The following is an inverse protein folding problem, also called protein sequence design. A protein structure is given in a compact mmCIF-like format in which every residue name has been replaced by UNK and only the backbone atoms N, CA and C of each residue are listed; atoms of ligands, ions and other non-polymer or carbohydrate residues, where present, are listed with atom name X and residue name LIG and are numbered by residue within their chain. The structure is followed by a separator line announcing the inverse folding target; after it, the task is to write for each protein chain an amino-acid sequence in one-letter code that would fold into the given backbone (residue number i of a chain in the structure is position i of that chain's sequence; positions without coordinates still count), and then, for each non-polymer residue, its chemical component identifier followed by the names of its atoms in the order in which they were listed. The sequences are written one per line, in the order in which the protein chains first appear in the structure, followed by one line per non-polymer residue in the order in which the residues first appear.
data_IF_958090721215
#
_entry.id   IF_958090721215
#
_cell.length_a   1.000
_cell.length_b   1.000
_cell.length_c   1.000
_cell.angle_alpha   90.00
_cell.angle_beta   90.00
_cell.angle_gamma   90.00
#
_symmetry.space_group_name_H-M   'P 1'
#
loop_
_entity.id
_entity.type
_entity.pdbx_description
1 polymer ?
#
# COMPACT_ATOMS: atom_id res chain seq x y z
N UNK A 1 19.35 10.32 -9.62
CA UNK A 1 20.29 10.93 -8.04
C UNK A 1 19.28 10.06 -7.08
N UNK A 2 19.55 8.81 -7.23
CA UNK A 2 18.78 8.10 -6.10
C UNK A 2 19.27 7.56 -4.86
N UNK A 3 19.38 9.11 -3.54
CA UNK A 3 19.62 8.18 -2.77
C UNK A 3 19.10 7.21 -2.08
N UNK A 4 20.03 6.73 -1.59
CA UNK A 4 19.89 5.29 -0.54
C UNK A 4 20.29 5.54 0.54
N UNK A 5 18.50 5.24 1.02
CA UNK A 5 18.48 6.05 2.46
C UNK A 5 19.19 4.92 3.39
N UNK A 6 20.08 5.57 4.34
CA UNK A 6 20.84 5.30 5.49
C UNK A 6 20.53 4.65 6.14
N UNK A 7 20.71 3.21 6.35
CA UNK A 7 20.34 1.80 7.58
C UNK A 7 21.06 2.05 8.44
N UNK A 8 20.77 2.64 9.58
CA UNK A 8 21.48 2.99 10.70
C UNK A 8 21.30 1.84 12.13
N UNK A 9 21.98 0.80 11.92
CA UNK A 9 21.77 -0.07 12.40
C UNK A 9 21.97 0.24 14.11
N UNK A 10 20.82 0.32 15.23
CA UNK A 10 21.13 0.82 16.20
C UNK A 10 20.93 -0.35 17.01
N UNK A 11 21.66 -0.51 18.54
CA UNK A 11 21.94 -1.75 19.33
C UNK A 11 20.62 -2.97 19.11
N UNK A 12 21.22 -4.20 18.62
CA UNK A 12 21.04 -5.52 18.45
C UNK A 12 19.96 -5.58 17.28
N UNK A 13 20.24 -5.80 15.96
CA UNK A 13 19.87 -6.00 14.90
C UNK A 13 18.17 -5.06 14.55
N UNK A 14 18.02 -4.11 15.18
CA UNK A 14 16.79 -2.96 14.90
C UNK A 14 17.32 -2.29 13.77
N UNK A 15 16.11 -2.71 12.49
CA UNK A 15 16.77 -1.57 11.12
C UNK A 15 15.40 -0.39 11.62
N UNK A 16 16.09 0.72 11.12
CA UNK A 16 15.75 2.16 11.43
C UNK A 16 15.53 2.69 9.68
N UNK A 17 14.70 3.19 9.03
CA UNK A 17 14.96 4.18 7.80
C UNK A 17 14.16 5.19 7.71
N UNK A 18 14.70 6.20 7.33
CA UNK A 18 14.01 7.66 7.30
C UNK A 18 13.17 8.06 6.29
N UNK A 19 11.83 8.66 6.27
CA UNK A 19 11.78 9.85 5.61
C UNK A 19 12.20 10.52 5.24
N UNK A 20 11.85 11.19 3.80
CA UNK A 20 12.98 12.15 3.64
C UNK A 20 12.67 13.49 4.31
N UNK A 21 13.83 14.37 4.49
CA UNK A 21 13.46 15.43 5.65
C UNK A 21 12.53 16.25 6.11
N UNK A 22 11.69 16.77 6.58
CA UNK A 22 10.60 17.71 6.37
C UNK A 22 11.47 19.23 6.83
N UNK A 23 10.97 20.21 5.94
CA UNK A 23 11.61 21.26 5.99
C UNK A 23 11.65 22.23 7.44
N UNK A 24 10.27 21.42 8.06
CA UNK A 24 9.54 22.17 9.33
C UNK A 24 10.50 21.60 10.33
N UNK A 25 11.52 20.69 10.36
CA UNK A 25 12.02 19.94 11.06
C UNK A 25 11.31 18.75 11.56
N UNK A 26 10.24 18.27 11.22
CA UNK A 26 8.83 17.20 11.44
C UNK A 26 9.44 16.14 10.59
N UNK A 27 10.29 15.79 11.32
CA UNK A 27 10.90 14.05 10.43
C UNK A 27 10.42 13.49 10.95
N UNK A 28 10.23 12.22 9.65
CA UNK A 28 9.57 10.84 10.58
C UNK A 28 10.49 9.72 10.20
N UNK A 29 10.08 8.35 10.87
CA UNK A 29 11.10 7.05 10.54
C UNK A 29 10.16 6.05 10.90
N UNK A 30 10.53 5.09 10.28
CA UNK A 30 10.04 4.13 10.43
C UNK A 30 10.89 3.09 11.02
N UNK A 31 10.93 2.22 12.47
CA UNK A 31 11.44 1.35 13.30
C UNK A 31 10.96 -0.35 12.63
N UNK A 32 11.68 -1.24 12.18
CA UNK A 32 11.03 -2.86 11.90
C UNK A 32 11.23 -3.09 13.66
N UNK A 33 9.90 -2.88 13.80
CA UNK A 33 9.75 -4.52 15.15
C UNK A 33 9.55 -5.45 14.63
N UNK A 34 9.01 -5.92 14.19
CA UNK A 34 9.05 -7.79 13.68
C UNK A 34 8.58 -7.68 12.41
N UNK A 35 9.90 -8.58 11.97
CA UNK A 35 9.80 -8.94 10.03
C UNK A 35 9.93 -10.92 10.38
N UNK A 36 9.34 -11.33 9.56
CA UNK A 36 9.30 -12.86 9.26
C UNK A 36 10.67 -13.44 8.92
N UNK A 37 11.39 -12.32 7.99
CA UNK A 37 12.52 -12.84 7.33
C UNK A 37 13.75 -11.89 7.57
N UNK A 38 13.75 -11.45 8.90
CA UNK A 38 14.73 -11.22 9.62
C UNK A 38 15.63 -9.57 8.75
N UNK A 39 14.56 -9.28 7.90
CA UNK A 39 14.86 -7.93 7.42
C UNK A 39 13.48 -7.56 6.44
N UNK A 40 13.42 -6.39 6.46
CA UNK A 40 12.13 -5.86 5.76
C UNK A 40 11.88 -6.23 4.18
N UNK A 41 10.82 -7.21 4.43
CA UNK A 41 10.34 -7.09 3.04
C UNK A 41 10.09 -6.16 1.82
N UNK A 42 9.55 -4.96 2.69
CA UNK A 42 9.51 -3.52 1.98
C UNK A 42 9.65 -2.97 2.70
N UNK A 43 10.40 -1.91 1.42
CA UNK A 43 11.50 -0.56 2.79
C UNK A 43 10.40 0.09 2.87
N UNK A 44 10.91 0.63 3.69
CA UNK A 44 9.74 2.03 4.77
C UNK A 44 9.29 3.54 3.72
N UNK A 45 10.19 3.54 2.97
CA UNK A 45 10.27 4.83 2.21
C UNK A 45 8.76 4.40 0.96
N UNK A 46 9.10 3.16 0.18
CA UNK A 46 8.39 2.49 -0.34
C UNK A 46 7.00 2.04 0.07
N UNK A 47 6.83 1.82 1.34
CA UNK A 47 5.64 1.29 2.16
C UNK A 47 4.57 2.88 2.11
N UNK A 48 5.25 3.93 2.65
CA UNK A 48 4.96 5.04 2.97
C UNK A 48 4.36 5.85 1.65
N UNK A 49 4.74 5.72 0.81
CA UNK A 49 4.59 6.51 -0.66
C UNK A 49 3.35 5.87 -1.16
N UNK A 50 3.14 4.24 -0.66
CA UNK A 50 1.99 4.13 -1.00
C UNK A 50 0.51 4.38 -0.38
N UNK A 51 0.71 5.33 0.76
CA UNK A 51 -0.26 5.65 1.42
C UNK A 51 -0.50 7.03 1.01
N UNK A 52 0.79 7.58 0.02
CA UNK A 52 0.38 8.70 -0.59
C UNK A 52 -0.88 8.75 -1.76
N UNK A 53 -0.56 7.86 -2.43
CA UNK A 53 -1.36 7.20 -3.25
C UNK A 53 -3.02 7.35 -3.18
N UNK A 54 -3.45 8.12 -2.90
CA UNK A 54 -5.30 8.96 -2.51
C UNK A 54 -5.76 8.03 -3.29
N UNK A 55 -6.06 7.76 -4.00
CA UNK A 55 -7.25 7.29 -5.07
C UNK A 55 -7.41 5.94 -5.23
N UNK A 56 -6.43 5.01 -5.17
CA UNK A 56 -6.75 3.62 -5.47
C UNK A 56 -6.05 2.32 -4.97
N UNK A 57 -6.20 1.33 -4.68
CA UNK A 57 -5.71 -0.17 -4.01
C UNK A 57 -5.23 -0.21 -5.14
N UNK A 58 -3.78 -0.57 -5.40
CA UNK A 58 -3.05 -1.05 -6.57
C UNK A 58 -2.29 -2.82 -5.99
N UNK A 59 -2.85 -3.50 -6.54
CA UNK A 59 -2.16 -4.74 -6.62
C UNK A 59 -0.70 -4.76 -6.71
N UNK A 60 -0.24 -5.65 -6.46
CA UNK A 60 1.31 -5.86 -6.35
C UNK A 60 1.92 -5.50 -8.21
N UNK A 61 2.89 -4.79 -8.48
CA UNK A 61 3.31 -5.07 -9.86
C UNK A 61 2.33 -4.46 -10.34
N UNK A 62 1.20 -3.50 -9.93
CA UNK A 62 0.51 -2.55 -11.22
C UNK A 62 1.37 -1.50 -11.37
N UNK A 63 0.91 -1.24 -12.35
CA UNK A 63 2.09 -0.24 -13.44
C UNK A 63 0.79 1.05 -13.73
N UNK A 64 0.53 2.19 -13.46
CA UNK A 64 -0.47 3.04 -13.87
C UNK A 64 0.44 3.85 -14.44
N UNK A 65 -0.22 4.38 -15.73
CA UNK A 65 0.11 5.39 -16.89
C UNK A 65 -0.89 6.56 -16.15
N UNK A 66 -0.99 7.80 -16.74
CA UNK A 66 -1.43 8.79 -17.22
C UNK A 66 -2.14 8.63 -18.69
N UNK A 67 -3.02 8.29 -19.18
CA UNK A 67 -3.95 8.47 -20.47
C UNK A 67 -3.89 9.45 -21.04
N UNK A 68 -3.29 10.11 -22.23
CA UNK A 68 -3.03 10.99 -23.18
C UNK A 68 -4.83 11.04 -23.31
N UNK A 69 -4.73 12.47 -23.01
CA UNK A 69 -6.26 13.03 -23.62
C UNK A 69 -6.82 13.00 -25.29
N UNK A 70 -6.15 12.68 -26.28
CA UNK A 70 -5.80 12.60 -27.50
C UNK A 70 -6.14 11.43 -27.50
N UNK A 71 -6.10 10.17 -26.72
CA UNK A 71 -6.52 9.04 -27.31
C UNK A 71 -8.08 8.61 -27.17
N UNK A 72 -8.79 8.66 -28.07
CA UNK A 72 -10.44 7.78 -27.88
C UNK A 72 -10.71 6.47 -27.62
N UNK A 73 -11.90 6.73 -26.93
CA UNK A 73 -12.65 5.19 -26.53
C UNK A 73 -12.36 3.93 -27.63
N UNK A 74 -12.61 4.79 -28.76
CA UNK A 74 -12.73 3.69 -29.65
C UNK A 74 -10.92 3.03 -30.04
N UNK A 75 -9.85 3.54 -29.65
CA UNK A 75 -8.86 3.25 -29.25
C UNK A 75 -8.23 2.26 -28.79
N UNK A 76 -9.11 2.18 -27.53
CA UNK A 76 -8.63 1.23 -26.24
C UNK A 76 -8.16 -0.27 -26.95
N UNK A 77 -9.21 -0.78 -27.23
CA UNK A 77 -8.61 -2.26 -27.90
C UNK A 77 -7.57 -2.29 -28.75
N UNK A 78 -7.21 -0.95 -29.89
CA UNK A 78 -5.90 -1.25 -30.30
C UNK A 78 -4.82 -1.01 -29.53
N UNK A 79 -4.76 -0.33 -28.55
CA UNK A 79 -3.87 0.72 -27.38
C UNK A 79 -3.57 -0.78 -26.78
N UNK A 80 -4.27 -1.44 -26.24
CA UNK A 80 -4.68 -2.69 -25.32
C UNK A 80 -3.47 -3.85 -25.80
N UNK A 81 -3.74 -4.21 -27.11
CA UNK A 81 -3.06 -5.08 -28.17
C UNK A 81 -1.12 -4.55 -28.41
N UNK A 82 -1.55 -3.11 -28.25
CA UNK A 82 0.29 -2.80 -28.58
C UNK A 82 0.89 -2.65 -27.78
N UNK A 83 0.05 -2.76 -26.09
CA UNK A 83 0.99 -2.71 -24.83
C UNK A 83 1.33 -3.89 -24.61
N UNK A 84 0.04 -4.66 -25.00
CA UNK A 84 0.06 -5.99 -24.49
C UNK A 84 1.34 -6.75 -25.75
N UNK A 85 1.20 -6.48 -26.55
CA UNK A 85 2.52 -6.60 -28.17
C UNK A 85 4.32 -6.11 -27.00
N UNK A 86 4.19 -4.99 -27.15
CA UNK A 86 5.22 -4.37 -26.63
C UNK A 86 5.86 -5.03 -25.42
N UNK A 87 5.16 -5.68 -24.20
CA UNK A 87 5.09 -6.40 -23.00
C UNK A 87 5.46 -7.51 -23.64
N UNK A 88 5.24 -8.39 -24.79
CA UNK A 88 5.62 -9.50 -25.49
C UNK A 88 7.02 -9.64 -25.77
N UNK A 89 7.88 -8.51 -26.52
CA UNK A 89 8.51 -7.98 -26.83
C UNK A 89 9.74 -8.19 -26.21
N UNK A 90 9.54 -7.15 -24.76
CA UNK A 90 10.59 -7.32 -23.79
C UNK A 90 10.82 -7.96 -22.72
N UNK A 91 9.43 -9.00 -22.81
CA UNK A 91 9.24 -10.28 -21.90
C UNK A 91 9.15 -11.59 -22.20
N UNK A 92 10.21 -11.98 -23.51
CA UNK A 92 9.99 -13.59 -23.83
C UNK A 92 9.50 -14.78 -23.28
N UNK A 93 7.93 -15.31 -23.17
CA UNK A 93 8.11 -16.66 -22.36
C UNK A 93 6.85 -16.11 -21.03
N UNK A 94 7.05 -14.70 -20.61
CA UNK A 94 6.31 -14.57 -19.73
C UNK A 94 4.68 -14.42 -20.07
N UNK A 95 3.62 -14.71 -18.82
CA UNK A 95 2.24 -14.57 -18.66
C UNK A 95 2.12 -12.93 -19.30
N UNK A 96 1.05 -12.93 -20.38
CA UNK A 96 0.77 -11.72 -20.77
C UNK A 96 -0.09 -10.69 -19.66
N UNK A 97 0.54 -9.25 -19.50
CA UNK A 97 0.26 -8.42 -18.47
C UNK A 97 -2.27 -7.93 -18.95
N UNK A 98 -2.60 -7.48 -17.79
CA UNK A 98 -3.64 -7.69 -18.28
C UNK A 98 -3.38 -5.91 -18.62
N UNK A 99 -3.79 -5.37 -19.59
CA UNK A 99 -3.87 -3.77 -19.75
C UNK A 99 -5.11 -3.05 -19.73
N UNK A 100 -5.50 -2.39 -18.59
CA UNK A 100 -7.20 -1.85 -18.39
C UNK A 100 -6.79 -0.68 -18.97
N UNK A 101 -8.12 0.35 -19.51
CA UNK A 101 -7.67 1.34 -20.03
C UNK A 101 -9.26 1.78 -19.18
N UNK A 102 -9.31 2.88 -18.26
CA UNK A 102 -10.34 3.08 -17.90
C UNK A 102 -10.45 4.64 -17.71
N UNK A 103 -11.97 5.22 -17.70
CA UNK A 103 -11.86 6.83 -17.37
C UNK A 103 -12.65 6.72 -16.11
N UNK A 104 -12.63 7.67 -15.29
CA UNK A 104 -13.60 7.70 -13.65
C UNK A 104 -14.64 8.61 -13.93
N UNK A 105 -15.33 8.78 -13.27
CA UNK A 105 -16.53 9.78 -13.35
C UNK A 105 -15.90 11.05 -13.26
N UNK A 106 -14.63 11.39 -12.77
CA UNK A 106 -14.35 12.79 -12.81
C UNK A 106 -13.28 13.01 -14.42
N UNK A 107 -13.63 11.82 -15.20
CA UNK A 107 -12.52 12.26 -16.38
C UNK A 107 -11.48 12.22 -16.54
N UNK A 108 -10.71 11.61 -14.93
CA UNK A 108 -9.25 11.48 -15.47
C UNK A 108 -9.29 9.84 -15.62
N UNK A 109 -8.43 9.77 -16.89
CA UNK A 109 -8.21 8.61 -17.78
C UNK A 109 -6.60 8.02 -17.16
N UNK A 110 -6.53 6.68 -17.07
CA UNK A 110 -5.53 5.86 -17.21
C UNK A 110 -5.56 4.77 -17.49
N UNK A 111 -3.91 3.86 -17.86
CA UNK A 111 -3.98 3.13 -18.37
C UNK A 111 -2.96 2.13 -17.14
N UNK A 112 -3.75 1.07 -16.80
CA UNK A 112 -3.09 0.04 -15.80
C UNK A 112 -2.63 -1.13 -16.51
N UNK A 113 -1.21 -1.61 -16.11
CA UNK A 113 -0.34 -2.38 -16.65
C UNK A 113 -0.40 -3.20 -15.55
N UNK A 114 -1.18 -4.50 -15.25
CA UNK A 114 -1.38 -5.46 -14.33
C UNK A 114 -0.66 -6.76 -15.01
N UNK A 115 0.42 -7.38 -13.97
CA UNK A 115 0.44 -8.74 -14.38
C UNK A 115 1.13 -9.29 -13.34
N UNK A 116 0.31 -10.68 -13.18
CA UNK A 116 0.54 -12.19 -11.99
C UNK A 116 1.75 -11.31 -11.18
N UNK A 117 1.55 -11.07 -9.59
CA UNK A 117 2.85 -11.19 -8.31
C UNK A 117 3.89 -12.05 -9.04
N UNK A 118 3.51 -12.99 -9.74
CA UNK A 118 4.89 -14.02 -9.69
C UNK A 118 5.25 -14.00 -11.18
N UNK A 119 5.32 -13.14 -11.95
CA UNK A 119 5.60 -12.80 -13.51
C UNK A 119 6.72 -11.90 -13.54
N UNK A 120 6.44 -11.04 -13.51
CA UNK A 120 7.16 -10.10 -13.79
C UNK A 120 7.12 -8.32 -12.81
N UNK A 121 8.21 -8.24 -12.24
CA UNK A 121 8.23 -6.61 -11.69
C UNK A 121 8.01 -5.91 -11.94
N UNK A 122 7.22 -4.59 -11.29
CA UNK A 122 7.01 -3.70 -12.04
C UNK A 122 8.08 -2.95 -12.48
N UNK A 123 9.13 -2.36 -11.38
CA UNK A 123 10.22 -1.48 -12.26
C UNK A 123 11.22 -2.35 -13.30
N UNK A 124 10.81 -3.57 -13.64
CA UNK A 124 11.41 -3.86 -14.57
C UNK A 124 10.52 -3.42 -15.59
N UNK A 125 8.72 -3.30 -15.63
CA UNK A 125 8.26 -3.02 -16.91
C UNK A 125 8.37 -1.65 -17.06
N UNK A 126 8.73 -1.05 -15.73
CA UNK A 126 9.02 0.65 -15.75
C UNK A 126 10.09 0.97 -16.70
N UNK A 127 11.09 0.18 -16.52
CA UNK A 127 11.96 0.06 -16.91
C UNK A 127 12.23 -0.29 -18.88
N UNK A 128 11.51 -1.47 -19.12
CA UNK A 128 11.50 -1.77 -20.33
C UNK A 128 10.34 -0.85 -20.80
N UNK A 129 9.59 0.14 -20.64
CA UNK A 129 8.74 1.44 -21.21
C UNK A 129 9.72 2.12 -21.43
N UNK A 130 10.42 2.42 -20.67
CA UNK A 130 11.37 3.68 -20.66
C UNK A 130 12.49 3.56 -21.96
N UNK A 131 13.22 1.97 -21.83
CA UNK A 131 14.26 2.04 -22.59
C UNK A 131 13.50 1.70 -24.30
N UNK A 132 12.48 0.90 -23.98
CA UNK A 132 12.32 0.55 -26.01
C UNK A 132 11.07 1.73 -26.18
N UNK A 133 11.31 2.28 -25.27
CA UNK A 133 9.65 3.85 -25.56
C UNK A 133 8.69 3.77 -26.13
N UNK A 134 7.87 2.76 -25.12
CA UNK A 134 6.51 2.13 -25.36
C UNK A 134 5.59 3.45 -25.46
N UNK A 135 4.52 2.71 -26.56
CA UNK A 135 3.49 4.22 -26.88
C UNK A 135 2.36 3.42 -26.80
N UNK A 136 1.84 4.63 -26.66
CA UNK A 136 -0.22 4.86 -27.00
C UNK A 136 -0.44 5.13 -28.08
N UNK A 137 -0.76 4.49 -28.97
CA UNK A 137 -1.46 5.02 -30.49
C UNK A 137 0.53 5.56 -30.99
N UNK A 138 0.94 6.99 -30.89
CA UNK A 138 1.84 7.58 -31.35
C UNK A 138 2.51 8.65 -30.60
N UNK A 139 1.88 8.48 -29.75
CA UNK A 139 2.49 8.63 -28.21
C UNK A 139 3.22 7.88 -27.24
N UNK A 140 4.40 8.79 -27.10
CA UNK A 140 5.25 7.81 -25.74
C UNK A 140 4.23 7.55 -24.64
N UNK A 141 4.35 6.69 -23.96
CA UNK A 141 3.74 6.16 -22.73
C UNK A 141 3.56 7.06 -21.08
N UNK A 142 5.14 7.64 -21.30
CA UNK A 142 5.14 8.83 -20.19
C UNK A 142 6.17 8.22 -19.35
N UNK A 143 5.72 8.87 -17.83
CA UNK A 143 6.37 8.12 -16.64
C UNK A 143 5.06 7.72 -15.79
N UNK A 144 5.21 6.80 -14.84
CA UNK A 144 4.14 6.23 -14.23
C UNK A 144 3.53 7.27 -12.93
N UNK A 145 2.58 7.06 -12.64
CA UNK A 145 1.78 8.23 -12.34
C UNK A 145 1.88 6.92 -11.19
N UNK A 146 2.21 5.89 -11.03
CA UNK A 146 1.75 5.17 -9.56
C UNK A 146 2.89 3.98 -9.98
N UNK A 147 3.13 3.15 -9.00
CA UNK A 147 3.65 2.18 -9.30
C UNK A 147 3.56 0.84 -8.00
N UNK A 148 3.09 -0.34 -8.31
CA UNK A 148 2.91 -0.95 -7.15
C UNK A 148 3.61 -1.16 -6.55
N UNK A 149 3.27 -2.18 -5.54
CA UNK A 149 4.87 -3.27 -4.72
C UNK A 149 5.73 -3.89 -5.63
N UNK A 150 7.12 -3.87 -5.86
CA UNK A 150 7.53 -4.52 -6.90
C UNK A 150 8.06 -6.09 -6.01
N UNK A 151 6.67 -6.79 -5.67
CA UNK A 151 7.14 -7.91 -4.63
C UNK A 151 6.84 -9.10 -6.08
N UNK A 152 7.12 -10.42 -5.23
CA UNK A 152 6.82 -11.52 -5.68
C UNK A 152 5.94 -12.00 -5.23
N UNK A 153 5.40 -11.47 -3.69
CA UNK A 153 4.39 -11.95 -2.87
C UNK A 153 2.96 -11.10 -2.95
N UNK A 154 1.79 -11.53 -2.64
CA UNK A 154 0.33 -10.97 -2.38
C UNK A 154 0.83 -9.97 -1.28
N UNK A 155 1.94 -8.83 -1.25
CA UNK A 155 1.60 -7.69 -0.06
C UNK A 155 0.57 -6.96 -0.13
N UNK A 156 0.19 -6.24 1.58
CA UNK A 156 -0.45 -5.06 1.51
C UNK A 156 -0.17 -3.83 2.78
N UNK A 157 0.08 -3.18 2.41
CA UNK A 157 0.05 -1.97 3.88
C UNK A 157 -0.70 -1.70 4.56
N UNK A 158 -0.94 -1.48 5.63
CA UNK A 158 -2.02 -1.04 6.49
C UNK A 158 -1.44 -0.15 7.71
N UNK A 159 -1.41 1.11 7.51
CA UNK A 159 -1.58 1.97 8.83
C UNK A 159 -2.48 1.16 9.84
N UNK A 160 -2.44 1.68 11.13
CA UNK A 160 -2.76 0.94 12.19
C UNK A 160 -2.62 2.67 13.22
N UNK A 161 -3.47 3.23 13.19
CA UNK A 161 -3.62 4.59 14.68
C UNK A 161 -4.20 4.62 15.30
N UNK A 162 -3.44 5.37 16.87
CA UNK A 162 -4.53 5.29 17.94
C UNK A 162 -3.92 4.24 19.03
N UNK A 163 -2.60 3.54 18.64
CA UNK A 163 -2.50 2.68 19.53
C UNK A 163 -1.04 2.97 20.50
N UNK A 164 -1.69 2.62 22.05
CA UNK A 164 -0.98 3.33 22.54
C UNK A 164 0.33 2.81 23.44
N UNK A 165 1.13 3.62 23.77
CA UNK A 165 2.43 2.89 23.82
C UNK A 165 2.67 1.94 24.91
N UNK A 166 1.81 1.69 25.61
CA UNK A 166 2.04 1.23 27.07
C UNK A 166 1.36 -0.48 26.54
N UNK A 167 0.87 -0.36 25.48
CA UNK A 167 0.16 -1.44 24.78
C UNK A 167 0.28 -2.09 23.78
N UNK A 168 1.73 -1.49 23.14
CA UNK A 168 1.80 -1.53 21.24
C UNK A 168 2.54 -3.55 21.15
N UNK A 169 3.38 -3.85 22.17
CA UNK A 169 3.89 -5.18 21.95
C UNK A 169 2.40 -6.14 22.49
N UNK A 170 1.72 -5.48 23.59
CA UNK A 170 0.37 -6.69 23.55
C UNK A 170 -0.80 -6.42 22.35
N UNK A 171 -0.36 -5.36 21.21
CA UNK A 171 -1.18 -5.15 20.36
C UNK A 171 -0.88 -6.02 18.94
N UNK A 172 0.74 -5.68 19.06
CA UNK A 172 1.19 -6.82 18.08
C UNK A 172 1.25 -8.17 18.50
N UNK A 173 1.33 -8.68 19.32
CA UNK A 173 1.32 -10.14 19.13
C UNK A 173 -0.21 -9.96 19.00
N UNK A 174 -1.26 -9.23 18.96
CA UNK A 174 -3.20 -9.91 19.07
C UNK A 174 -2.80 -9.65 17.46
N UNK A 175 -2.03 -8.66 16.59
CA UNK A 175 -2.52 -8.92 15.16
C UNK A 175 -2.80 -9.74 14.55
N UNK A 176 -2.80 -10.97 14.24
CA UNK A 176 -3.15 -11.76 13.49
C UNK A 176 -4.88 -12.27 14.19
N UNK A 177 -5.03 -12.36 15.13
CA UNK A 177 -6.76 -11.95 15.83
C UNK A 177 -7.15 -10.68 15.51
N UNK A 178 -6.26 -9.84 15.52
CA UNK A 178 -7.13 -8.34 14.94
C UNK A 178 -7.62 -8.09 13.48
N UNK A 179 -6.64 -8.73 13.19
CA UNK A 179 -7.15 -8.72 10.99
C UNK A 179 -8.45 -10.02 10.65
N UNK A 180 -8.42 -11.23 11.98
CA UNK A 180 -9.60 -11.80 11.60
C UNK A 180 -10.77 -11.45 11.67
N UNK A 181 -10.99 -10.48 12.73
CA UNK A 181 -12.25 -10.33 13.14
C UNK A 181 -13.32 -9.39 11.68
N UNK A 182 -12.62 -8.72 11.03
CA UNK A 182 -13.11 -8.09 9.85
C UNK A 182 -12.69 -8.38 8.34
N UNK A 183 -12.39 -9.54 8.25
CA UNK A 183 -11.65 -10.80 7.02
C UNK A 183 -12.99 -11.89 6.94
N UNK A 184 -13.16 -12.74 6.10
CA UNK A 184 -13.57 -13.67 5.70
C UNK A 184 -12.81 -14.41 5.52
N UNK A 185 -13.64 -16.18 6.22
CA UNK A 185 -12.39 -17.20 6.92
C UNK A 185 -11.95 -17.50 6.04
N UNK A 186 -12.50 -17.56 4.84
CA UNK A 186 -11.66 -18.22 3.43
C UNK A 186 -10.80 -17.26 3.13
N UNK A 187 -9.93 -16.34 3.95
CA UNK A 187 -9.04 -15.42 3.43
C UNK A 187 -7.55 -15.71 4.41
N UNK A 188 -7.17 -16.23 4.30
CA UNK A 188 -5.83 -16.54 4.79
C UNK A 188 -4.71 -15.55 4.92
N UNK A 189 -4.31 -14.55 6.02
CA UNK A 189 -3.58 -13.70 6.02
C UNK A 189 -2.16 -14.15 7.26
N UNK A 190 -1.16 -13.28 6.75
CA UNK A 190 0.28 -13.13 7.49
C UNK A 190 0.75 -12.05 8.02
N UNK A 191 1.00 -11.64 8.67
CA UNK A 191 1.78 -10.43 9.41
C UNK A 191 3.62 -11.04 9.24
N UNK A 192 3.96 -9.95 7.76
CA UNK A 192 5.27 -9.88 7.29
C UNK A 192 5.92 -8.76 8.39
N UNK A 193 5.51 -7.89 8.09
CA UNK A 193 6.73 -6.95 9.16
C UNK A 193 5.66 -5.93 9.44
N UNK A 194 6.08 -5.42 10.80
CA UNK A 194 5.68 -4.31 10.95
C UNK A 194 6.30 -3.21 11.80
N UNK A 195 6.27 -2.12 10.70
CA UNK A 195 7.00 -0.86 11.68
C UNK A 195 6.10 0.27 12.67
N UNK A 196 7.18 -0.06 13.66
CA UNK A 196 6.93 1.60 14.50
C UNK A 196 7.50 2.54 13.64
N UNK A 197 6.04 3.66 13.95
CA UNK A 197 6.39 5.20 13.44
C UNK A 197 6.61 5.91 14.40
N UNK A 198 7.87 6.72 14.21
CA UNK A 198 8.47 8.06 15.27
C UNK A 198 8.26 8.91 14.35
N UNK A 199 8.19 10.14 15.09
CA UNK A 199 8.34 11.78 15.04
C UNK A 199 9.73 12.25 15.34
N UNK A 200 10.15 13.41 14.93
CA UNK A 200 11.30 14.01 15.65
C UNK A 200 10.69 14.83 16.44
N UNK A 201 11.23 15.64 17.43
CA UNK A 201 11.34 16.45 18.42
C UNK A 201 12.43 16.96 18.34
N UNK A 202 12.22 18.30 18.42
CA UNK A 202 13.95 19.23 18.64
C UNK A 202 13.82 19.38 19.49
N UNK A 203 14.20 19.24 20.89
CA UNK A 203 14.40 20.61 22.25
C UNK A 203 15.61 21.37 22.14
N UNK A 204 15.05 22.45 22.42
CA UNK A 204 15.81 23.65 22.97
C UNK A 204 17.26 23.40 23.11
N UNK A 205 16.99 22.50 24.09
CA UNK A 205 18.51 22.45 25.12
C UNK A 205 19.55 20.94 24.62
N UNK A 206 19.07 20.47 23.32
CA UNK A 206 20.08 19.43 22.70
C UNK A 206 19.91 19.96 21.24
N UNK A 207 21.28 19.58 20.58
CA UNK A 207 21.50 19.45 19.37
C UNK A 207 20.88 18.26 18.55
N UNK A 208 20.74 17.19 19.02
CA UNK A 208 20.13 16.25 18.85
C UNK A 208 18.83 15.87 19.25
N UNK A 209 17.94 15.55 17.97
CA UNK A 209 16.21 15.30 17.70
C UNK A 209 15.74 14.07 18.55
N UNK A 210 14.92 14.19 19.73
CA UNK A 210 14.45 13.25 20.37
C UNK A 210 12.99 12.64 19.57
N UNK A 211 13.38 11.06 19.10
CA UNK A 211 12.62 10.52 18.45
C UNK A 211 11.14 9.66 18.95
N UNK A 212 10.27 10.41 19.23
CA UNK A 212 8.99 9.98 19.52
C UNK A 212 8.27 8.56 19.16
N UNK A 213 7.70 8.00 19.75
CA UNK A 213 6.25 6.93 19.04
C UNK A 213 5.54 7.58 18.87
N UNK A 214 4.64 7.52 17.50
CA UNK A 214 3.57 9.01 17.10
C UNK A 214 2.15 8.08 17.09
N UNK A 215 2.49 6.59 18.03
CA UNK A 215 0.90 5.72 17.87
C UNK A 215 0.50 5.90 16.56
N UNK A 216 1.27 5.02 15.97
CA UNK A 216 0.74 4.47 14.57
C UNK A 216 2.00 3.58 14.45
N UNK A 217 1.46 1.90 14.12
CA UNK A 217 1.36 1.10 13.51
C UNK A 217 1.71 1.22 11.97
N UNK A 218 2.63 0.67 11.07
CA UNK A 218 2.83 0.55 9.31
C UNK A 218 2.72 -1.43 9.52
N UNK A 219 1.88 -2.08 9.44
CA UNK A 219 1.78 -4.03 9.23
C UNK A 219 1.67 -3.57 7.79
N UNK A 220 2.80 -4.90 7.19
CA UNK A 220 2.60 -5.36 5.79
C UNK A 220 1.96 -6.61 6.36
N UNK A 221 0.84 -6.67 5.65
CA UNK A 221 0.26 -8.09 5.34
C UNK A 221 0.48 -9.03 4.07
N UNK A 222 0.42 -10.22 4.34
CA UNK A 222 -0.03 -11.30 2.99
C UNK A 222 -1.12 -12.05 2.96
N UNK A 223 -1.22 -12.05 1.71
CA UNK A 223 -2.47 -12.97 1.20
C UNK A 223 -1.49 -14.07 1.07
N UNK A 224 -1.57 -15.35 1.56
CA UNK A 224 -1.38 -16.38 1.36
C UNK A 224 -2.31 -17.72 0.73
N UNK A 225 -3.46 -17.42 0.27
CA UNK A 225 -4.49 -17.82 -0.40
C UNK A 225 -4.30 -16.25 -1.77
N UNK A 226 -5.00 -17.12 -3.04
CA UNK A 226 -5.60 -16.04 -4.31
C UNK A 226 -6.45 -15.46 -3.71
N UNK A 227 -6.77 -13.84 -4.48
CA UNK A 227 -7.62 -13.51 -3.50
C UNK A 227 -8.74 -13.81 -4.53
N UNK A 228 -10.26 -13.62 -3.63
CA UNK A 228 -11.34 -13.84 -4.65
C UNK A 228 -12.05 -12.93 -5.98
N UNK A 229 -12.40 -13.00 -6.61
CA UNK A 229 -13.10 -12.51 -7.38
C UNK A 229 -12.42 -12.22 -8.62
N UNK A 230 -11.62 -10.89 -8.82
CA UNK A 230 -10.92 -10.02 -9.96
C UNK A 230 -9.50 -10.51 -9.75
N UNK A 231 -9.09 -10.96 -8.38
CA UNK A 231 -7.67 -11.36 -8.07
C UNK A 231 -7.09 -9.94 -7.31
N UNK A 232 -8.51 -8.82 -7.09
CA UNK A 232 -7.59 -7.47 -6.67
C UNK A 232 -7.88 -7.31 -5.09
N UNK A 233 -7.19 -6.65 -4.65
CA UNK A 233 -6.84 -5.94 -3.22
C UNK A 233 -8.32 -5.09 -2.86
N UNK A 234 -8.42 -4.29 -4.00
CA UNK A 234 -9.89 -3.62 -4.16
C UNK A 234 -10.95 -4.45 -3.37
N UNK A 235 -11.38 -5.38 -3.90
CA UNK A 235 -12.32 -6.22 -4.14
C UNK A 235 -12.57 -6.62 -2.56
N UNK A 236 -11.43 -7.27 -1.70
CA UNK A 236 -11.60 -7.19 -0.59
C UNK A 236 -11.04 -6.13 0.38
N UNK A 237 -10.53 -4.96 0.44
CA UNK A 237 -10.20 -4.09 1.29
C UNK A 237 -11.04 -2.68 1.13
N UNK A 238 -12.03 -2.68 0.33
CA UNK A 238 -13.31 -2.22 0.25
C UNK A 238 -14.41 -2.34 1.18
N UNK A 239 -14.38 -3.54 1.96
CA UNK A 239 -14.92 -3.69 3.14
C UNK A 239 -14.60 -3.71 4.46
N UNK A 240 -13.54 -3.19 4.48
CA UNK A 240 -12.64 -3.42 5.68
C UNK A 240 -13.18 -2.27 6.61
N UNK A 241 -13.42 -2.70 7.86
CA UNK A 241 -13.76 -0.81 8.57
C UNK A 241 -12.67 -0.07 8.69
N UNK A 242 -13.16 1.16 8.95
CA UNK A 242 -12.45 2.35 8.95
C UNK A 242 -11.44 2.60 10.32
N UNK A 243 -12.20 1.45 11.10
CA UNK A 243 -11.65 1.54 12.61
C UNK A 243 -12.27 0.21 13.31
N UNK A 244 -11.51 -0.25 14.28
CA UNK A 244 -12.05 -1.31 15.16
C UNK A 244 -11.40 -0.95 16.57
N UNK A 245 -12.94 -1.72 17.61
CA UNK A 245 -12.29 -1.30 18.87
C UNK A 245 -11.48 -2.89 19.24
N UNK A 246 -10.38 -2.16 19.78
CA UNK A 246 -9.56 -3.54 20.17
C UNK A 246 -9.68 -3.67 21.83
N UNK A 247 -10.23 -4.89 22.07
CA UNK A 247 -10.43 -5.41 23.23
C UNK A 247 -11.53 -4.42 24.14
N UNK A 248 -12.69 -3.25 23.46
CA UNK A 248 -13.26 -3.23 24.01
C UNK A 248 -13.11 -1.78 24.46
N UNK A 249 -11.81 -1.39 24.36
CA UNK A 249 -11.23 -0.32 25.00
C UNK A 249 -10.21 0.90 24.34
N UNK A 250 -9.60 0.30 22.92
CA UNK A 250 -8.88 1.05 22.39
C UNK A 250 -9.50 1.20 20.78
N UNK A 251 -9.71 2.44 20.27
CA UNK A 251 -10.60 2.65 19.27
C UNK A 251 -9.38 2.56 17.88
N UNK A 252 -8.79 1.38 16.92
CA UNK A 252 -7.65 1.81 16.42
C UNK A 252 -8.48 2.27 14.74
N UNK A 253 -7.84 2.86 14.45
CA UNK A 253 -7.98 3.52 13.00
C UNK A 253 -7.21 2.91 11.87
N UNK A 254 -7.97 2.12 11.00
CA UNK A 254 -6.87 1.78 9.62
C UNK A 254 -6.87 2.30 7.90
N UNK A 255 -5.76 2.67 8.27
CA UNK A 255 -5.55 3.41 7.11
C UNK A 255 -4.90 2.32 5.94
N UNK A 256 -5.31 2.82 4.82
CA UNK A 256 -4.85 1.44 3.64
C UNK A 256 -4.87 2.23 2.19
N UNK A 257 -4.21 1.90 1.35
CA UNK A 257 -3.78 2.32 -0.12
C UNK A 257 -5.72 2.11 -0.83
N UNK A 258 -6.35 3.16 -0.74
CA UNK A 258 -7.54 3.31 -1.67
C UNK A 258 -8.63 3.13 -0.94
N UNK A 259 -8.77 2.94 0.16
CA UNK A 259 -9.91 3.35 0.55
C UNK A 259 -10.37 5.07 0.87
N UNK A 260 -11.54 5.62 -0.31
CA UNK A 260 -12.02 6.36 0.04
C UNK A 260 -12.45 7.09 1.60
N UNK A 261 -12.34 7.79 2.36
CA UNK A 261 -13.01 8.70 3.18
C UNK A 261 -14.58 8.90 2.65
N UNK A 262 -15.09 8.01 2.02
CA UNK A 262 -16.23 8.52 1.83
C UNK A 262 -17.65 8.26 3.24
N UNK A 263 -16.82 8.38 4.41
CA UNK A 263 -17.96 8.21 5.05
C UNK A 263 -17.96 9.47 6.42
N UNK A 264 -16.94 10.84 5.73
CA UNK A 264 -17.03 11.93 6.98
C UNK A 264 -17.24 13.33 6.15
N UNK A 265 -18.19 12.88 4.72
CA UNK A 265 -19.15 13.86 3.81
C UNK A 265 -20.27 13.66 3.93
N UNK A 266 -21.05 12.80 4.46
CA UNK A 266 -22.36 12.68 5.03
C UNK A 266 -22.61 12.58 5.89
N UNK A 267 -22.60 13.94 6.43
CA UNK A 267 -23.74 15.15 7.46
C UNK A 267 -25.14 15.24 7.05
N UNK A 268 -25.52 14.50 5.88
CA UNK A 268 -26.84 14.74 5.46
C UNK A 268 -27.69 13.69 5.19
N UNK A 269 -27.91 12.10 5.40
CA UNK A 269 -28.10 11.13 5.19
C UNK A 269 -27.71 10.03 5.81
N UNK A 270 -28.69 9.59 7.25
CA UNK A 270 -28.86 8.72 7.41
C UNK A 270 -29.04 7.52 6.59
N UNK A 271 -27.74 7.16 5.99
CA UNK A 271 -28.18 5.56 5.75
C UNK A 271 -27.99 4.51 7.11
N UNK A 272 -28.74 4.35 7.52
CA UNK A 272 -28.69 3.32 8.90
C UNK A 272 -27.75 1.30 8.33
N UNK A 273 -25.94 1.57 8.58
CA UNK A 273 -25.21 0.69 8.01
C UNK A 273 -23.67 1.01 8.85
N UNK A 274 -24.08 1.73 10.15
CA UNK A 274 -23.62 1.41 10.88
C UNK A 274 -23.05 0.36 12.10
N UNK A 275 -22.84 -0.65 11.59
CA UNK A 275 -22.29 -1.86 12.17
C UNK A 275 -21.12 -1.26 13.11
N UNK A 276 -21.37 -0.87 14.27
CA UNK A 276 -20.51 -0.74 15.20
C UNK A 276 -20.04 -2.01 15.79
N UNK A 277 -18.96 -2.60 14.94
CA UNK A 277 -18.58 -4.19 15.70
C UNK A 277 -18.00 -4.17 16.99
N UNK A 278 -19.14 -4.33 17.66
CA UNK A 278 -19.04 -4.18 19.41
C UNK A 278 -19.09 -5.81 19.92
N UNK A 279 -17.87 -6.19 19.65
CA UNK A 279 -18.03 -7.95 19.41
C UNK A 279 -18.17 -8.20 21.26
N UNK A 280 -19.30 -9.39 21.53
CA UNK A 280 -19.40 -9.66 23.25
C UNK A 280 -18.04 -10.35 23.69
N UNK A 281 -17.80 -9.67 25.08
CA UNK A 281 -16.33 -10.26 25.77
C UNK A 281 -15.92 -11.84 25.41
N UNK A 282 -15.19 -12.19 25.01
CA UNK A 282 -14.75 -13.73 25.20
C UNK A 282 -13.76 -13.49 26.79
N UNK A 283 -14.81 -13.95 27.67
CA UNK A 283 -14.48 -14.56 28.93
C UNK A 283 -14.59 -15.81 28.63
N UNK A 284 -13.63 -16.72 28.41
CA UNK A 284 -13.35 -17.74 29.58
C UNK A 284 -11.87 -17.94 29.48
#
# INVERSE_FOLDING_TARGET
MTGLGETMAHSEGTVIQYDDPHPAGRDRRGVLIRSLGNAPAVGWKQLMSMFHTVWFALNPNVIRYRMSPALKPQQWKYVQVQLETAFCAAFPGKKLPRVHLFENQQGYRHIDIETPYDNVHADDIVQAALEQGWKVGKIPIGLPLCVGLPTSDLLFPVKLDNIPLNHVDEFITSLPSFFAQFNDASISLRIVDVWQMEGSVSMKASDEPIWLYAQSLVVLVEFTAPLPGSGRFYDLVHYWPAWVLWRNKVNVHLFFPGKFESANSASGRRSSLTSVICLPNAHD
#
